data_IF_333084509013
#
_entry.id   IF_333084509013
#
_cell.length_a   1.000
_cell.length_b   1.000
_cell.length_c   1.000
_cell.angle_alpha   90.00
_cell.angle_beta   90.00
_cell.angle_gamma   90.00
#
_symmetry.space_group_name_H-M   'P 1'
#
loop_
_entity.id
_entity.type
_entity.pdbx_description
1 polymer ?
#
# COMPACT_ATOMS: atom_id res chain seq x y z
N UNK A 1 -12.77 -18.73 10.33
CA UNK A 1 -11.52 -18.40 10.56
C UNK A 1 -11.14 -16.86 10.26
N UNK A 2 -11.14 -16.43 11.14
CA UNK A 2 -10.45 -14.76 10.65
C UNK A 2 -9.32 -14.77 11.12
N UNK A 3 -8.40 -13.21 10.86
CA UNK A 3 -7.31 -12.63 11.15
C UNK A 3 -7.59 -11.56 11.69
N UNK A 4 -6.78 -10.73 12.48
CA UNK A 4 -6.12 -9.97 13.56
C UNK A 4 -5.28 -8.76 13.18
N UNK A 5 -5.43 -7.93 12.83
CA UNK A 5 -4.52 -6.96 12.48
C UNK A 5 -4.65 -5.99 13.96
N UNK A 6 -3.61 -5.95 14.21
CA UNK A 6 -4.10 -4.98 15.58
C UNK A 6 -2.38 -3.64 15.66
N UNK A 7 -3.25 -2.78 16.56
CA UNK A 7 -2.24 -1.58 16.55
C UNK A 7 -2.14 -1.40 18.17
N UNK A 8 -1.26 -2.07 19.06
CA UNK A 8 -1.78 -2.21 20.91
C UNK A 8 -3.04 -2.92 20.63
N UNK A 9 -3.51 -1.61 21.54
CA UNK A 9 -5.37 -2.41 21.82
C UNK A 9 -5.96 -1.99 20.33
N UNK A 10 -6.13 -1.74 19.61
CA UNK A 10 -6.93 -1.15 18.52
C UNK A 10 -6.71 -2.28 17.38
N UNK A 11 -8.00 -3.15 17.04
CA UNK A 11 -7.88 -3.42 15.84
C UNK A 11 -8.00 -2.91 15.01
N UNK A 12 -7.04 -2.82 13.97
CA UNK A 12 -7.21 -2.10 12.18
C UNK A 12 -7.81 -2.77 11.52
N UNK A 13 -7.81 -4.29 11.77
CA UNK A 13 -8.62 -5.34 10.68
C UNK A 13 -8.74 -6.25 10.75
N UNK A 14 -10.24 -6.56 10.72
CA UNK A 14 -10.31 -8.26 10.88
C UNK A 14 -10.94 -9.11 9.82
N UNK A 15 -10.04 -9.58 8.90
CA UNK A 15 -10.02 -10.20 7.69
C UNK A 15 -10.46 -11.60 7.62
N UNK A 16 -11.28 -12.29 6.92
CA UNK A 16 -10.97 -13.65 6.78
C UNK A 16 -9.99 -14.47 6.49
N UNK A 17 -9.21 -15.09 6.91
CA UNK A 17 -7.89 -15.93 6.89
C UNK A 17 -7.43 -16.31 5.52
N UNK A 18 -8.42 -16.10 4.45
CA UNK A 18 -7.58 -15.96 2.93
C UNK A 18 -7.26 -14.92 2.79
N UNK A 19 -8.15 -13.91 2.37
CA UNK A 19 -7.64 -12.04 2.60
C UNK A 19 -6.55 -11.93 3.58
N UNK A 20 -6.77 -11.86 4.50
CA UNK A 20 -5.69 -11.87 5.71
C UNK A 20 -4.27 -12.63 4.95
N UNK A 21 -4.22 -13.96 4.64
CA UNK A 21 -2.76 -14.23 4.02
C UNK A 21 -2.59 -13.82 2.65
N UNK A 22 -3.77 -13.88 1.60
CA UNK A 22 -3.13 -12.97 0.62
C UNK A 22 -2.42 -12.11 0.59
N UNK A 23 -2.89 -10.80 1.43
CA UNK A 23 -2.41 -10.07 1.66
C UNK A 23 -0.98 -9.97 2.64
N UNK A 24 -1.13 -10.56 3.25
CA UNK A 24 0.89 -11.24 3.63
C UNK A 24 1.37 -10.75 2.60
N UNK A 25 1.49 -12.19 2.03
CA UNK A 25 1.95 -12.71 0.56
C UNK A 25 1.83 -11.55 -0.16
N UNK A 26 1.50 -10.21 -0.57
CA UNK A 26 1.70 -9.12 -1.12
C UNK A 26 2.43 -8.26 -0.38
N UNK A 27 2.51 -8.39 1.45
CA UNK A 27 3.42 -7.59 1.95
C UNK A 27 5.04 -7.83 1.38
N UNK A 28 5.30 -9.50 1.51
CA UNK A 28 6.09 -9.72 1.36
C UNK A 28 7.14 -9.94 0.35
N UNK A 29 6.38 -9.65 -1.30
CA UNK A 29 6.60 -9.20 -2.21
C UNK A 29 7.02 -7.68 -2.28
N UNK A 30 6.40 -6.76 -1.75
CA UNK A 30 6.69 -5.02 -1.70
C UNK A 30 7.65 -5.01 -0.85
N UNK A 31 7.87 -5.80 0.12
CA UNK A 31 9.21 -5.69 1.59
C UNK A 31 10.55 -5.73 0.45
N UNK A 32 10.42 -7.09 -0.67
CA UNK A 32 11.89 -7.03 -1.16
C UNK A 32 11.84 -5.97 -2.45
N UNK A 33 10.91 -5.47 -2.94
CA UNK A 33 10.88 -4.91 -4.28
C UNK A 33 11.24 -3.39 -3.72
N UNK A 34 10.71 -2.85 -2.46
CA UNK A 34 10.78 -1.70 -2.14
C UNK A 34 12.34 -1.84 -1.17
N UNK A 35 12.67 -2.90 -0.61
CA UNK A 35 14.07 -3.06 0.61
C UNK A 35 13.45 -2.43 1.51
N UNK A 36 12.49 -1.95 2.14
CA UNK A 36 11.62 -1.80 3.40
C UNK A 36 10.96 -2.68 4.02
N UNK A 37 10.74 -2.89 5.18
CA UNK A 37 10.00 -3.70 6.28
C UNK A 37 9.01 -3.07 6.54
N UNK A 38 7.72 -4.13 6.11
CA UNK A 38 6.35 -3.33 6.57
C UNK A 38 5.91 -3.17 7.82
N UNK A 39 6.89 -3.79 8.60
CA UNK A 39 6.29 -3.28 10.45
C UNK A 39 5.24 -4.57 10.76
N UNK A 40 4.76 -5.44 10.09
CA UNK A 40 3.62 -6.25 10.05
C UNK A 40 4.26 -7.60 10.69
N UNK A 41 3.88 -7.67 12.08
CA UNK A 41 4.48 -9.17 12.33
C UNK A 41 3.91 -9.76 13.69
N UNK A 42 4.28 -11.24 13.95
CA UNK A 42 3.75 -11.46 15.03
C UNK A 42 4.23 -10.72 16.37
N UNK A 43 3.43 -10.35 17.44
CA UNK A 43 3.78 -8.99 18.07
C UNK A 43 4.50 -9.72 19.53
N UNK A 44 4.46 -8.40 20.61
CA UNK A 44 4.73 -8.73 22.12
C UNK A 44 4.70 -10.13 22.68
N UNK A 45 3.29 -10.17 22.02
CA UNK A 45 1.95 -11.30 22.62
C UNK A 45 2.23 -12.48 22.10
N UNK A 46 3.30 -13.07 21.81
CA UNK A 46 3.68 -14.70 21.23
C UNK A 46 2.52 -15.36 21.85
N UNK A 47 1.39 -15.31 21.15
CA UNK A 47 0.71 -16.35 21.68
C UNK A 47 -1.18 -17.07 20.95
N UNK A 48 -1.34 -15.89 19.96
CA UNK A 48 -2.53 -16.38 18.75
C UNK A 48 -1.90 -16.18 17.46
N UNK A 49 -1.76 -17.52 16.88
CA UNK A 49 -1.35 -17.53 15.38
C UNK A 49 -2.32 -16.86 14.36
N UNK A 50 -3.62 -16.05 14.68
CA UNK A 50 -4.86 -15.53 14.09
C UNK A 50 -4.19 -14.12 14.03
N UNK A 51 -3.48 -13.54 15.39
CA UNK A 51 -3.38 -12.64 15.14
C UNK A 51 -2.18 -11.82 15.02
N UNK A 52 -1.83 -10.54 14.23
CA UNK A 52 -0.49 -9.85 13.86
C UNK A 52 -0.39 -8.37 14.22
N UNK A 53 0.10 -7.82 14.88
CA UNK A 53 0.70 -6.54 15.63
C UNK A 53 1.45 -5.79 13.97
N UNK A 54 1.23 -4.42 14.31
CA UNK A 54 1.17 -3.36 12.68
C UNK A 54 2.39 -2.40 14.31
N UNK A 55 3.42 -2.16 13.96
CA UNK A 55 4.42 -0.89 14.30
C UNK A 55 4.23 0.04 13.45
N UNK A 56 3.38 1.01 14.29
CA UNK A 56 2.92 2.05 13.16
C UNK A 56 4.22 3.23 12.99
N UNK A 57 5.63 3.01 13.37
CA UNK A 57 6.97 3.76 12.96
C UNK A 57 7.29 2.97 11.34
N UNK A 58 7.34 1.97 11.79
CA UNK A 58 7.58 1.24 10.24
C UNK A 58 6.99 0.74 9.61
N UNK A 59 5.72 0.71 9.60
CA UNK A 59 4.39 0.70 8.99
C UNK A 59 3.97 1.87 7.92
N UNK A 60 3.98 3.07 8.49
CA UNK A 60 4.31 4.63 7.91
C UNK A 60 5.21 4.58 6.92
N UNK A 61 7.07 4.53 7.21
CA UNK A 61 7.63 4.75 6.37
C UNK A 61 7.41 3.36 4.84
N UNK A 62 7.16 2.44 5.46
CA UNK A 62 6.59 1.19 4.04
C UNK A 62 5.47 1.90 3.28
N UNK A 63 4.33 2.32 4.26
CA UNK A 63 3.50 2.68 3.04
C UNK A 63 3.43 4.24 2.56
N UNK A 64 4.08 5.15 3.04
CA UNK A 64 4.49 5.81 2.13
C UNK A 64 5.46 5.88 0.83
N UNK A 65 6.46 4.82 1.25
CA UNK A 65 7.51 4.28 0.44
C UNK A 65 6.59 3.57 -1.02
N UNK A 66 5.27 2.46 -0.53
CA UNK A 66 4.64 2.01 -1.13
C UNK A 66 3.77 3.12 -2.42
N UNK A 67 3.37 3.92 -1.63
CA UNK A 67 2.78 5.25 -2.50
C UNK A 67 3.33 6.11 -3.50
N UNK A 68 5.08 6.62 -2.95
CA UNK A 68 5.97 6.59 -3.68
C UNK A 68 6.11 6.04 -4.79
N UNK A 69 6.64 4.73 -4.89
CA UNK A 69 6.75 3.58 -6.06
C UNK A 69 5.98 3.73 -7.20
N UNK A 70 4.54 3.90 -6.27
CA UNK A 70 2.95 3.53 -7.12
C UNK A 70 3.06 4.31 -8.15
N UNK A 71 3.46 5.89 -7.79
CA UNK A 71 2.65 6.86 -8.32
C UNK A 71 4.01 7.37 -9.02
N UNK A 72 5.28 6.75 -8.74
CA UNK A 72 6.50 7.09 -9.99
C UNK A 72 6.29 5.98 -11.17
N UNK A 73 5.93 5.28 -11.27
CA UNK A 73 5.59 4.35 -12.28
C UNK A 73 4.64 4.51 -12.74
N UNK A 74 4.39 4.89 -14.60
CA UNK A 74 3.64 4.98 -15.65
C UNK A 74 3.53 3.50 -16.19
N UNK A 75 4.03 2.70 -15.83
CA UNK A 75 3.30 1.44 -16.34
C UNK A 75 2.06 0.56 -15.93
N UNK A 76 1.25 0.85 -16.79
CA UNK A 76 -0.34 0.37 -16.68
C UNK A 76 -0.47 -0.82 -15.74
N UNK A 77 0.47 -2.06 -16.47
CA UNK A 77 0.39 -3.28 -15.92
C UNK A 77 0.42 -3.36 -14.78
N UNK A 78 1.18 -2.77 -13.84
CA UNK A 78 2.27 -2.68 -12.76
C UNK A 78 1.22 -2.05 -11.78
N UNK A 79 0.78 -0.72 -12.13
CA UNK A 79 -0.56 -0.18 -11.57
C UNK A 79 -1.52 -0.89 -11.68
N UNK A 80 -2.38 -1.89 -12.34
CA UNK A 80 -3.48 -2.16 -12.06
C UNK A 80 -3.42 -3.28 -11.26
N UNK A 81 -1.54 -4.32 -11.72
CA UNK A 81 -1.52 -5.16 -10.17
C UNK A 81 -1.41 -5.27 -9.40
N UNK A 82 -0.86 -4.22 -8.60
CA UNK A 82 -0.94 -3.52 -7.61
C UNK A 82 -1.68 -2.72 -7.09
N UNK A 83 -2.63 -1.81 -7.69
CA UNK A 83 -3.50 -1.11 -7.34
C UNK A 83 -4.23 -1.70 -6.22
N UNK A 84 -4.86 -2.64 -6.08
CA UNK A 84 -5.86 -3.53 -4.75
C UNK A 84 -4.64 -3.44 -3.56
N UNK A 85 -4.02 -3.70 -3.97
CA UNK A 85 -2.57 -3.80 -2.39
C UNK A 85 -2.40 -2.67 -1.96
N UNK A 86 -2.03 -1.53 -2.65
CA UNK A 86 -1.18 -0.35 -2.53
C UNK A 86 -2.39 0.29 -1.71
N UNK A 87 -3.75 0.67 -2.51
CA UNK A 87 -5.06 1.19 -1.61
C UNK A 87 -5.11 0.39 -0.36
N UNK A 88 -5.21 -1.24 -0.25
CA UNK A 88 -5.90 -1.65 1.19
C UNK A 88 -4.55 -1.11 2.12
N UNK A 89 -3.43 -0.85 1.78
CA UNK A 89 -2.47 -0.51 2.82
C UNK A 89 -2.63 0.74 3.46
N UNK A 90 -2.67 1.72 2.29
CA UNK A 90 -3.27 2.96 2.46
C UNK A 90 -4.30 2.71 3.20
N UNK A 91 -5.52 2.22 3.43
CA UNK A 91 -6.83 2.10 4.35
C UNK A 91 -6.22 2.10 5.27
N UNK A 92 -5.03 0.78 5.71
CA UNK A 92 -4.84 -0.01 7.12
C UNK A 92 -3.83 1.20 7.72
N UNK A 93 -3.07 1.72 6.93
CA UNK A 93 -2.34 3.50 7.41
C UNK A 93 -3.47 4.36 7.76
N UNK A 94 -4.70 4.50 7.15
CA UNK A 94 -5.49 5.68 7.91
C UNK A 94 -5.65 5.42 9.02
N UNK A 95 -6.58 4.05 9.21
CA UNK A 95 -7.09 3.17 10.30
C UNK A 95 -6.14 3.21 11.65
N UNK A 96 -5.03 3.04 11.36
CA UNK A 96 -3.33 3.43 12.36
C UNK A 96 -3.76 4.73 12.67
N UNK A 97 -4.28 5.62 12.20
CA UNK A 97 -4.02 6.84 12.37
C UNK A 97 -2.33 8.13 11.88
N UNK A 98 -2.28 6.89 11.04
CA UNK A 98 -0.88 7.30 10.45
C UNK A 98 -1.52 8.34 8.86
N UNK A 99 -1.12 9.41 9.12
CA UNK A 99 -0.97 10.10 8.00
C UNK A 99 -0.48 10.07 6.67
N UNK A 100 -0.71 9.20 5.53
CA UNK A 100 0.15 9.27 4.04
C UNK A 100 -0.37 10.26 3.29
N UNK A 101 0.72 11.40 3.22
CA UNK A 101 0.74 12.60 2.26
C UNK A 101 0.70 11.90 1.02
N UNK A 102 -0.83 12.10 0.04
CA UNK A 102 -0.35 11.98 -1.47
C UNK A 102 0.66 12.83 -2.37
N UNK A 103 1.20 12.34 -2.78
CA UNK A 103 2.19 12.93 -3.81
C UNK A 103 1.65 14.08 -4.59
N UNK A 104 2.07 15.45 -3.99
CA UNK A 104 2.02 16.29 -4.91
C UNK A 104 1.49 16.00 -6.63
N UNK A 105 1.43 16.81 -7.29
CA UNK A 105 1.89 16.68 -9.15
C UNK A 105 3.12 17.17 -9.03
N UNK A 106 4.19 16.64 -8.82
CA UNK A 106 5.47 17.55 -8.58
C UNK A 106 6.74 17.29 -9.15
N UNK A 107 7.24 17.78 -9.84
CA UNK A 107 7.91 18.51 -11.22
C UNK A 107 9.49 17.60 -11.09
N UNK A 108 9.74 16.29 -11.17
CA UNK A 108 11.00 16.06 -10.70
C UNK A 108 10.98 15.21 -12.36
N UNK A 109 11.91 16.28 -13.75
CA UNK A 109 12.76 15.98 -14.62
C UNK A 109 13.74 15.02 -14.54
N UNK A 110 13.39 14.02 -15.36
CA UNK A 110 14.50 12.93 -15.89
C UNK A 110 14.08 12.55 -16.76
N UNK A 111 15.19 12.76 -17.80
CA UNK A 111 15.68 13.09 -19.12
C UNK A 111 15.60 11.46 -19.59
N UNK A 112 14.99 11.36 -20.73
CA UNK A 112 15.56 10.96 -22.42
C UNK A 112 15.76 9.60 -22.36
N UNK A 113 14.78 8.47 -22.85
CA UNK A 113 15.25 7.12 -23.69
C UNK A 113 13.88 6.88 -24.28
N UNK A 114 13.52 6.97 -25.35
CA UNK A 114 12.55 6.10 -26.22
C UNK A 114 12.93 4.69 -26.35
N UNK A 115 12.57 4.02 -26.16
CA UNK A 115 12.10 2.32 -26.24
C UNK A 115 10.52 2.08 -26.71
N UNK A 116 11.02 1.45 -27.40
CA UNK A 116 9.37 1.31 -28.50
C UNK A 116 8.30 0.20 -27.72
N UNK A 117 8.45 -0.14 -27.01
CA UNK A 117 7.95 -1.66 -26.57
C UNK A 117 7.21 -0.73 -24.99
N UNK A 118 7.14 0.67 -24.50
CA UNK A 118 7.06 1.33 -23.55
C UNK A 118 5.77 1.87 -23.76
N UNK A 119 4.39 1.55 -23.08
CA UNK A 119 2.92 2.51 -22.73
C UNK A 119 3.45 3.79 -22.75
N UNK A 120 3.78 4.97 -23.59
CA UNK A 120 3.56 6.10 -22.84
C UNK A 120 2.31 6.69 -23.36
N UNK A 121 2.04 7.17 -22.08
CA UNK A 121 1.00 8.09 -22.01
C UNK A 121 1.34 9.11 -22.56
N UNK A 122 0.55 10.18 -23.35
CA UNK A 122 0.07 11.73 -23.83
C UNK A 122 0.99 12.66 -22.19
N UNK A 123 0.93 12.70 -21.52
CA UNK A 123 1.63 13.30 -20.69
C UNK A 123 1.90 12.96 -19.00
N UNK A 124 3.26 12.26 -19.19
CA UNK A 124 3.26 11.77 -17.58
C UNK A 124 2.97 12.66 -16.31
N UNK A 125 2.30 13.48 -16.14
CA UNK A 125 1.77 14.71 -15.04
C UNK A 125 0.68 14.42 -14.89
N UNK A 126 -0.26 14.49 -16.28
CA UNK A 126 -2.11 13.99 -16.04
C UNK A 126 -1.88 12.39 -15.63
N UNK A 127 -1.16 11.46 -16.25
CA UNK A 127 -1.33 10.13 -15.85
C UNK A 127 -1.16 10.03 -13.80
N UNK A 128 -0.17 10.81 -13.45
CA UNK A 128 0.62 10.91 -11.74
C UNK A 128 -0.42 11.53 -11.01
N UNK A 129 -1.45 12.55 -11.62
CA UNK A 129 -2.43 13.28 -10.81
C UNK A 129 -3.55 12.24 -10.69
N UNK A 130 -3.83 11.53 -11.79
CA UNK A 130 -5.02 10.88 -12.30
C UNK A 130 -4.31 9.27 -11.39
N UNK A 131 -3.53 8.77 -11.35
CA UNK A 131 -3.27 7.51 -10.26
C UNK A 131 -3.38 8.35 -8.77
N UNK A 132 -2.78 9.09 -8.43
CA UNK A 132 -2.76 9.62 -7.19
C UNK A 132 -4.33 10.22 -6.99
N UNK A 133 -4.97 10.35 -7.42
CA UNK A 133 -6.64 10.73 -7.38
C UNK A 133 -7.51 9.44 -7.03
N UNK A 134 -7.06 8.17 -7.67
CA UNK A 134 -7.89 6.92 -8.66
C UNK A 134 -7.37 6.12 -7.13
N UNK A 135 -5.98 6.06 -6.74
CA UNK A 135 -5.67 5.41 -5.54
C UNK A 135 -5.98 6.52 -3.89
N UNK A 136 -6.30 7.47 -4.19
CA UNK A 136 -6.87 7.93 -2.87
C UNK A 136 -8.40 7.51 -2.84
N UNK A 137 -9.28 7.25 -3.73
CA UNK A 137 -10.57 6.77 -3.88
C UNK A 137 -10.59 5.60 -3.64
N UNK A 138 -9.33 4.54 -4.33
CA UNK A 138 -9.93 3.46 -3.60
C UNK A 138 -9.29 2.73 -2.72
N UNK A 139 -8.53 3.66 -2.01
CA UNK A 139 -8.09 3.65 -0.36
C UNK A 139 -9.22 3.43 0.34
N UNK A 140 -9.94 4.93 0.23
CA UNK A 140 -11.23 5.15 1.10
C UNK A 140 -12.66 3.88 0.95
N UNK A 141 -12.17 3.27 -0.79
CA UNK A 141 -13.43 2.33 -0.67
C UNK A 141 -12.66 0.92 -0.16
N UNK A 142 -11.43 0.92 -0.10
CA UNK A 142 -11.06 -0.42 0.95
C UNK A 142 -11.54 -0.13 2.23
N UNK A 143 -11.34 0.84 2.86
CA UNK A 143 -11.11 1.35 4.59
C UNK A 143 -13.09 0.85 4.80
N UNK A 144 -14.00 1.41 3.64
CA UNK A 144 -15.39 1.03 3.81
C UNK A 144 -15.65 -0.48 4.13
N UNK A 145 -14.65 -1.23 3.31
CA UNK A 145 -14.79 -2.68 3.42
C UNK A 145 -14.24 -3.04 4.19
N UNK A 146 -13.31 -3.18 4.57
CA UNK A 146 -12.21 -4.03 5.63
C UNK A 146 -13.23 -3.71 6.92
N UNK A 147 -13.50 -4.40 7.54
CA UNK A 147 -13.84 -4.91 8.90
C UNK A 147 -13.01 -4.50 9.91
N UNK A 148 -13.62 -4.41 11.39
CA UNK A 148 -12.63 -3.83 12.43
C UNK A 148 -13.57 -5.11 13.11
#
# INVERSE_FOLDING_TARGET
MSMYLEMGDETLWNPSSGAGRLFLRQVEVFETELKLPSGIGQGKYCGDPDTLEVDPVVYAEFARGLVAWHCRTGHSVILALSEGFVATAVALARRAGIEVEMPEAGSDHVDGGVRRDVQVPSSPWAVSATVVTALDTRAREMDRWMAR
#
